data_IF_819247763067
#
_entry.id   IF_819247763067
#
_cell.length_a   1.000
_cell.length_b   1.000
_cell.length_c   1.000
_cell.angle_alpha   90.00
_cell.angle_beta   90.00
_cell.angle_gamma   90.00
#
_symmetry.space_group_name_H-M   'P 1'
#
loop_
_entity.id
_entity.type
_entity.pdbx_description
1 polymer ?
#
# COMPACT_ATOMS: atom_id res chain seq x y z
N UNK A 1 19.70 -22.85 -12.74
CA UNK A 1 19.42 -22.42 -11.63
C UNK A 1 20.35 -22.61 -10.51
N UNK A 2 20.04 -21.49 -9.16
CA UNK A 2 21.32 -21.49 -8.17
C UNK A 2 21.19 -22.77 -7.41
N UNK A 3 22.30 -23.04 -6.83
CA UNK A 3 22.34 -23.69 -5.64
C UNK A 3 21.91 -23.56 -4.66
N UNK A 4 21.52 -23.94 -3.51
CA UNK A 4 21.28 -23.30 -2.30
C UNK A 4 22.16 -22.90 -1.79
N UNK A 5 23.96 -22.74 -1.49
CA UNK A 5 24.97 -22.57 -1.62
C UNK A 5 24.81 -21.37 -1.69
N UNK A 6 25.11 -21.22 -3.51
CA UNK A 6 25.02 -19.92 -4.19
C UNK A 6 23.81 -19.18 -3.71
N UNK A 7 22.49 -19.31 -3.70
CA UNK A 7 22.23 -18.68 -3.21
C UNK A 7 22.15 -17.86 -1.86
N UNK A 8 22.57 -18.88 -0.59
CA UNK A 8 22.83 -18.01 0.98
C UNK A 8 24.04 -17.18 0.85
N UNK A 9 25.04 -17.60 -0.36
CA UNK A 9 26.26 -16.92 -0.53
C UNK A 9 26.08 -15.31 -0.99
N UNK A 10 25.04 -14.95 -1.86
CA UNK A 10 24.65 -14.41 -2.55
C UNK A 10 23.65 -13.30 -1.93
N UNK A 11 23.06 -13.96 -1.22
CA UNK A 11 21.99 -13.09 -0.13
C UNK A 11 22.59 -12.86 1.14
N UNK A 12 23.56 -13.45 1.48
CA UNK A 12 24.81 -12.67 2.36
C UNK A 12 25.67 -11.65 1.77
N UNK A 13 26.09 -11.23 0.79
CA UNK A 13 26.66 -10.52 0.39
C UNK A 13 25.60 -9.15 -0.14
N UNK A 14 24.46 -8.92 -0.21
CA UNK A 14 23.87 -8.35 -0.69
C UNK A 14 23.27 -7.46 0.81
N UNK A 15 22.90 -8.81 1.94
CA UNK A 15 22.43 -8.18 3.50
C UNK A 15 23.53 -7.40 4.14
N UNK A 16 24.89 -8.37 3.80
CA UNK A 16 26.20 -7.20 4.35
C UNK A 16 26.23 -5.50 3.97
N UNK A 17 26.08 -6.06 2.46
CA UNK A 17 26.44 -4.35 2.12
C UNK A 17 25.63 -3.12 2.18
N UNK A 18 24.42 -3.72 2.45
CA UNK A 18 23.09 -2.84 2.80
C UNK A 18 23.43 -2.49 4.26
N UNK A 19 24.21 -3.43 5.01
CA UNK A 19 24.10 -3.06 6.72
C UNK A 19 25.41 -2.56 6.57
N UNK A 20 26.32 -2.80 5.83
CA UNK A 20 27.44 -1.58 5.93
C UNK A 20 27.45 -0.31 5.51
N UNK A 21 26.00 0.15 4.69
CA UNK A 21 25.66 1.46 4.06
C UNK A 21 24.96 1.82 5.24
N UNK A 22 24.86 1.15 6.42
CA UNK A 22 23.69 2.01 7.64
C UNK A 22 24.44 2.53 8.69
N UNK A 23 24.32 3.13 9.81
CA UNK A 23 25.08 3.18 11.35
C UNK A 23 25.38 1.64 11.72
N UNK A 24 26.41 1.90 12.84
CA UNK A 24 26.62 0.37 13.56
C UNK A 24 25.75 -0.11 14.20
N UNK A 25 25.15 0.43 14.93
CA UNK A 25 23.31 0.71 15.68
C UNK A 25 22.45 0.36 14.75
N UNK A 26 22.40 0.52 13.70
CA UNK A 26 21.32 0.43 12.96
C UNK A 26 21.22 -1.23 12.41
N UNK A 27 22.59 -1.64 12.23
CA UNK A 27 23.06 -3.01 11.71
C UNK A 27 22.92 -3.96 12.99
N UNK A 28 23.20 -3.21 14.24
CA UNK A 28 23.24 -4.03 15.22
C UNK A 28 22.04 -4.37 15.51
N UNK A 29 21.34 -3.52 15.46
CA UNK A 29 19.47 -3.65 15.64
C UNK A 29 19.12 -4.53 15.04
N UNK A 30 19.25 -4.67 13.52
CA UNK A 30 18.88 -5.54 12.61
C UNK A 30 19.45 -6.93 12.66
N UNK A 31 20.84 -7.35 12.98
CA UNK A 31 21.29 -8.28 13.04
C UNK A 31 21.16 -9.25 14.36
N UNK A 32 20.98 -8.62 15.46
CA UNK A 32 20.42 -8.96 17.07
C UNK A 32 19.06 -9.61 16.57
N UNK A 33 17.88 -8.88 16.06
CA UNK A 33 16.57 -9.69 15.98
C UNK A 33 17.03 -10.48 14.84
N UNK A 34 17.41 -11.42 13.99
CA UNK A 34 17.61 -12.59 13.39
C UNK A 34 17.96 -13.41 14.07
N UNK A 35 17.30 -14.64 14.48
CA UNK A 35 17.55 -15.93 14.50
C UNK A 35 18.92 -16.71 13.46
N UNK A 36 19.53 -17.33 14.22
CA UNK A 36 20.63 -18.18 14.06
C UNK A 36 20.48 -19.93 14.02
N UNK A 37 21.36 -20.16 13.80
CA UNK A 37 21.34 -21.48 14.62
C UNK A 37 22.02 -22.09 15.72
N UNK A 38 22.65 -20.61 16.08
CA UNK A 38 23.23 -20.48 17.77
C UNK A 38 22.35 -20.04 18.75
N UNK A 39 21.50 -18.94 18.10
CA UNK A 39 20.64 -18.14 19.23
C UNK A 39 19.39 -18.02 18.53
N UNK A 40 18.39 -17.77 19.70
CA UNK A 40 17.11 -16.89 19.24
C UNK A 40 17.20 -15.45 18.86
N UNK A 41 16.22 -15.04 17.69
CA UNK A 41 16.54 -13.53 17.55
C UNK A 41 16.71 -12.70 18.70
N UNK A 42 16.88 -11.91 18.95
CA UNK A 42 16.36 -10.66 19.82
C UNK A 42 15.07 -10.17 19.97
N UNK A 43 13.99 -9.77 20.88
CA UNK A 43 13.06 -8.90 21.31
C UNK A 43 13.76 -7.75 21.19
N UNK A 44 12.29 -6.78 20.82
CA UNK A 44 12.75 -4.92 21.17
C UNK A 44 13.18 -4.84 22.09
N UNK A 45 13.01 -5.19 23.48
CA UNK A 45 12.88 -5.13 25.05
C UNK A 45 14.35 -5.70 25.43
N UNK A 46 14.56 -6.59 24.56
CA UNK A 46 16.10 -7.10 24.90
C UNK A 46 17.37 -6.64 24.40
N UNK A 47 16.92 -5.85 23.28
CA UNK A 47 17.76 -5.04 22.17
C UNK A 47 18.14 -3.42 22.83
N UNK A 48 16.61 -3.27 23.24
CA UNK A 48 16.94 -1.79 24.14
C UNK A 48 17.63 -1.71 25.15
N UNK A 49 17.18 -3.03 26.26
CA UNK A 49 18.30 -3.31 27.26
C UNK A 49 19.72 -3.04 27.26
N UNK A 50 20.38 -3.56 26.17
CA UNK A 50 21.43 -4.06 25.89
C UNK A 50 22.24 -2.77 25.78
N UNK A 51 21.38 -2.20 24.31
CA UNK A 51 21.70 -0.88 24.09
C UNK A 51 21.21 0.54 24.62
N UNK A 52 20.53 0.50 25.97
CA UNK A 52 20.63 1.62 26.85
C UNK A 52 19.36 2.41 26.13
N UNK A 53 18.53 1.95 25.32
CA UNK A 53 17.74 2.67 24.37
C UNK A 53 15.87 2.63 24.68
N UNK A 54 15.07 2.65 24.33
CA UNK A 54 14.14 3.19 24.65
C UNK A 54 13.44 1.73 23.45
N UNK A 55 12.59 0.82 23.58
CA UNK A 55 11.81 -0.92 23.02
C UNK A 55 11.33 0.16 21.76
N UNK A 56 10.64 1.35 21.73
CA UNK A 56 9.45 2.08 20.80
C UNK A 56 10.62 2.77 19.82
N UNK A 57 11.89 3.03 20.18
CA UNK A 57 13.02 3.51 19.26
C UNK A 57 13.85 2.68 18.53
N UNK A 58 14.01 1.18 18.84
CA UNK A 58 14.83 0.14 18.63
C UNK A 58 13.80 -0.38 17.29
N UNK A 59 12.26 -0.61 18.08
CA UNK A 59 11.59 -0.72 17.04
C UNK A 59 11.46 -0.25 15.51
N UNK A 60 11.62 0.93 15.50
CA UNK A 60 11.41 2.30 15.01
C UNK A 60 12.53 2.22 13.45
N UNK A 61 13.80 1.64 14.43
CA UNK A 61 15.44 1.11 13.77
C UNK A 61 15.23 0.25 13.49
N UNK A 62 14.87 -0.84 13.79
CA UNK A 62 14.56 -2.11 12.63
C UNK A 62 13.45 -2.05 11.59
N UNK A 63 12.81 -1.10 11.60
CA UNK A 63 11.67 -0.70 10.41
C UNK A 63 12.61 -0.24 9.53
N UNK A 64 13.31 1.05 9.97
CA UNK A 64 14.16 2.16 8.81
C UNK A 64 15.57 1.03 8.48
N UNK A 65 15.62 -0.14 8.93
CA UNK A 65 16.64 -0.79 8.34
C UNK A 65 16.01 -1.81 7.17
N UNK A 66 14.94 -2.05 7.23
CA UNK A 66 14.03 -2.75 6.77
C UNK A 66 13.67 -2.30 5.26
N UNK A 67 12.91 -0.82 5.62
CA UNK A 67 12.31 0.37 4.28
C UNK A 67 13.73 0.42 3.70
N UNK A 68 15.03 0.65 4.34
CA UNK A 68 16.21 0.89 3.70
C UNK A 68 16.57 -0.27 2.46
N UNK A 69 16.52 -1.83 3.11
CA UNK A 69 16.82 -2.89 2.39
C UNK A 69 16.06 -2.94 1.02
N UNK A 70 14.90 -2.57 1.26
CA UNK A 70 13.36 -2.81 0.62
C UNK A 70 13.60 -1.88 -0.69
N UNK A 71 14.12 -0.27 -0.62
CA UNK A 71 14.52 0.49 -1.55
C UNK A 71 15.40 -0.10 -2.45
N UNK A 72 16.86 -0.45 -1.51
CA UNK A 72 17.93 -1.01 -2.10
C UNK A 72 17.85 -2.51 -3.11
N UNK A 73 16.90 -2.50 -3.01
CA UNK A 73 16.53 -3.96 -3.66
C UNK A 73 15.50 -3.57 -4.79
N UNK A 74 14.25 -2.85 -4.92
CA UNK A 74 14.18 -2.14 -5.84
C UNK A 74 14.82 -1.53 -7.47
N UNK A 75 15.91 -0.77 -6.25
CA UNK A 75 17.17 -0.35 -7.38
C UNK A 75 17.68 -0.74 -7.82
N UNK A 76 17.82 -2.59 -7.93
CA UNK A 76 18.78 -3.69 -8.35
C UNK A 76 17.76 -4.55 -8.59
N UNK A 77 16.66 -4.48 -9.55
CA UNK A 77 15.80 -5.69 -9.85
C UNK A 77 16.15 -7.29 -9.98
N UNK A 78 17.57 -7.43 -10.34
CA UNK A 78 18.61 -8.68 -10.59
C UNK A 78 18.70 -8.84 -9.11
N UNK A 79 18.46 -8.66 -7.86
CA UNK A 79 19.54 -9.11 -6.72
C UNK A 79 18.29 -10.07 -5.94
N UNK A 80 18.91 -10.96 -5.53
CA UNK A 80 18.22 -11.86 -4.42
C UNK A 80 16.81 -11.79 -3.84
N UNK A 81 17.36 -10.27 -3.34
CA UNK A 81 16.83 -9.50 -2.00
C UNK A 81 14.81 -9.44 -2.89
N UNK A 82 15.54 -8.63 -4.11
CA UNK A 82 14.40 -8.53 -5.09
C UNK A 82 13.58 -9.62 -5.20
N UNK A 83 14.14 -10.59 -5.90
CA UNK A 83 13.29 -11.98 -6.30
C UNK A 83 12.22 -12.27 -4.98
N UNK A 84 13.02 -12.02 -3.71
CA UNK A 84 12.41 -12.65 -2.88
C UNK A 84 11.18 -11.77 -1.89
N UNK A 85 11.37 -10.49 -2.75
CA UNK A 85 9.98 -9.29 -2.40
C UNK A 85 8.98 -9.18 -3.32
N UNK A 86 9.31 -9.75 -4.39
CA UNK A 86 8.87 -9.25 -5.86
C UNK A 86 7.23 -9.40 -5.53
N UNK A 87 7.04 -10.56 -4.90
CA UNK A 87 5.79 -11.67 -4.71
C UNK A 87 5.54 -11.15 -4.17
N UNK A 88 5.93 -10.53 -2.80
CA UNK A 88 5.55 -9.75 -1.72
C UNK A 88 4.69 -8.61 -1.77
N UNK A 89 4.83 -7.88 -2.52
CA UNK A 89 4.17 -6.44 -2.92
C UNK A 89 3.37 -6.95 -4.04
N UNK A 90 1.67 -7.13 -4.09
CA UNK A 90 1.08 -6.64 -4.83
C UNK A 90 1.66 -5.18 -5.65
N UNK A 91 1.66 -5.52 -7.01
CA UNK A 91 1.58 -4.32 -8.20
C UNK A 91 0.97 -3.23 -7.89
N UNK A 92 -0.20 -3.24 -7.28
CA UNK A 92 -1.32 -2.56 -6.48
C UNK A 92 -1.92 -2.33 -5.08
N UNK A 93 -1.82 -1.06 -4.07
CA UNK A 93 -1.43 -0.80 -3.38
C UNK A 93 -2.96 -1.49 -2.76
N UNK A 94 -3.84 -2.05 -3.32
CA UNK A 94 -5.30 -2.80 -2.93
C UNK A 94 -5.25 -3.23 -1.17
N UNK A 95 -6.06 -3.26 -0.85
CA UNK A 95 -6.23 -4.28 -0.11
C UNK A 95 -6.64 -5.46 -0.58
N UNK A 96 -6.66 -6.55 0.10
CA UNK A 96 -7.32 -8.35 -0.19
C UNK A 96 -8.49 -8.23 -0.83
N UNK A 97 -9.28 -7.26 -0.16
CA UNK A 97 -10.84 -7.56 -0.35
C UNK A 97 -11.05 -6.71 -1.65
N UNK A 98 -10.27 -5.76 -1.91
CA UNK A 98 -10.69 -4.47 -2.74
C UNK A 98 -10.26 -5.11 -4.23
N UNK A 99 -8.99 -5.99 -4.30
CA UNK A 99 -7.98 -6.62 -4.88
C UNK A 99 -8.83 -7.96 -5.97
N UNK A 100 -9.93 -8.16 -4.86
CA UNK A 100 -10.81 -9.59 -5.51
C UNK A 100 -12.20 -8.57 -5.89
N UNK A 101 -12.55 -7.24 -4.91
CA UNK A 101 -13.74 -6.41 -5.98
C UNK A 101 -12.88 -6.33 -7.78
N UNK A 102 -11.51 -5.64 -7.62
CA UNK A 102 -11.14 -5.22 -9.01
C UNK A 102 -10.82 -6.31 -9.82
N UNK A 103 -10.43 -7.84 -9.93
CA UNK A 103 -10.67 -8.87 -10.27
C UNK A 103 -12.30 -8.80 -11.44
N UNK A 104 -13.45 -8.96 -10.19
CA UNK A 104 -14.74 -8.83 -11.33
C UNK A 104 -14.88 -7.60 -11.93
N UNK A 105 -14.54 -6.29 -11.76
CA UNK A 105 -14.98 -5.42 -12.63
C UNK A 105 -13.89 -5.78 -13.79
N UNK A 106 -12.80 -6.07 -13.72
CA UNK A 106 -12.01 -6.54 -14.77
C UNK A 106 -12.84 -7.51 -15.77
N UNK A 107 -13.46 -8.56 -14.92
CA UNK A 107 -14.55 -9.24 -15.85
C UNK A 107 -15.74 -8.74 -16.54
N UNK A 108 -16.08 -6.97 -16.26
CA UNK A 108 -17.22 -6.95 -16.69
C UNK A 108 -18.09 -6.80 -15.32
N UNK A 109 -18.01 -7.22 -14.80
CA UNK A 109 -19.52 -7.52 -13.17
C UNK A 109 -19.62 -6.01 -12.94
N UNK A 110 -21.21 -5.80 -12.83
CA UNK A 110 -21.87 -4.17 -12.33
C UNK A 110 -21.42 -4.35 -10.70
N UNK A 111 -21.51 -3.47 -10.06
CA UNK A 111 -22.01 -2.79 -8.38
C UNK A 111 -22.45 -4.29 -7.70
N UNK A 112 -23.90 -4.38 -8.35
CA UNK A 112 -24.96 -5.34 -7.70
C UNK A 112 -24.56 -6.37 -8.02
N UNK A 113 -23.86 -6.71 -9.40
CA UNK A 113 -23.60 -8.30 -9.78
C UNK A 113 -22.10 -8.70 -8.81
N UNK A 114 -21.62 -8.16 -8.37
CA UNK A 114 -20.35 -8.25 -7.21
C UNK A 114 -20.62 -8.64 -5.95
N UNK A 115 -21.71 -7.50 -5.60
CA UNK A 115 -22.42 -7.62 -4.18
C UNK A 115 -23.28 -8.72 -4.07
N UNK A 116 -23.92 -9.41 -5.12
CA UNK A 116 -24.67 -10.37 -5.02
C UNK A 116 -23.45 -11.89 -4.64
N UNK A 117 -22.53 -11.63 -5.75
CA UNK A 117 -21.47 -13.08 -5.84
C UNK A 117 -20.41 -12.65 -4.49
N UNK A 118 -19.81 -11.73 -4.21
CA UNK A 118 -19.35 -12.09 -2.91
C UNK A 118 -20.18 -12.15 -1.33
N UNK A 119 -21.34 -11.75 -1.35
CA UNK A 119 -22.18 -11.58 -0.65
C UNK A 119 -22.00 -10.40 0.17
N UNK A 120 -21.55 -9.24 -0.48
CA UNK A 120 -21.44 -8.18 0.35
C UNK A 120 -22.49 -6.87 0.04
N UNK A 121 -22.60 -6.05 0.68
CA UNK A 121 -23.37 -5.07 0.77
C UNK A 121 -23.02 -4.52 -0.21
N UNK A 122 -23.81 -3.24 -1.28
CA UNK A 122 -23.64 -2.74 -2.12
C UNK A 122 -22.47 -1.69 -1.78
N UNK A 123 -23.06 -0.94 -0.25
CA UNK A 123 -21.95 -0.10 0.12
C UNK A 123 -20.66 -0.38 0.05
N UNK A 124 -20.27 -1.87 0.33
CA UNK A 124 -19.21 -2.24 0.92
C UNK A 124 -18.40 -2.19 -0.64
N UNK A 125 -18.58 -2.66 -1.42
CA UNK A 125 -18.43 -2.89 -3.16
C UNK A 125 -17.80 -1.52 -3.57
N UNK A 126 -19.36 -0.38 -3.34
CA UNK A 126 -18.49 1.10 -3.62
C UNK A 126 -17.60 1.27 -3.38
N UNK A 127 -17.49 1.32 -1.91
CA UNK A 127 -16.19 1.45 -1.17
C UNK A 127 -14.74 1.00 -1.63
N UNK A 128 -14.70 -0.18 -2.10
CA UNK A 128 -13.34 -1.18 -2.97
C UNK A 128 -13.20 -0.12 -3.93
N UNK A 129 -14.64 0.32 -4.78
CA UNK A 129 -14.31 1.16 -6.31
C UNK A 129 -13.56 2.19 -5.96
N UNK A 130 -13.69 3.17 -4.79
CA UNK A 130 -13.57 4.23 -4.41
C UNK A 130 -11.79 3.94 -4.35
N UNK A 131 -11.70 2.94 -3.71
CA UNK A 131 -9.84 2.59 -3.52
C UNK A 131 -9.44 2.52 -4.57
N UNK A 132 -9.67 1.73 -5.27
CA UNK A 132 -9.52 1.15 -6.78
C UNK A 132 -9.15 2.94 -7.49
N UNK A 133 -10.32 3.34 -7.83
CA UNK A 133 -10.17 4.69 -8.52
C UNK A 133 -9.08 5.16 -7.37
N UNK A 134 -8.42 5.57 -6.33
CA UNK A 134 -7.19 5.99 -5.71
C UNK A 134 -6.60 5.85 -6.45
N UNK A 135 -6.10 4.76 -6.16
CA UNK A 135 -5.18 3.78 -5.93
C UNK A 135 -4.65 3.11 -7.56
N UNK A 136 -5.12 3.16 -8.59
CA UNK A 136 -4.53 2.52 -9.69
C UNK A 136 -5.30 4.22 -10.92
N UNK A 137 -4.02 4.96 -11.00
CA UNK A 137 -3.80 5.83 -11.98
C UNK A 137 -4.79 5.55 -13.52
N UNK A 138 -4.54 4.60 -14.14
CA UNK A 138 -5.57 4.31 -15.48
C UNK A 138 -6.83 3.86 -15.14
N UNK A 139 -7.35 3.71 -13.87
CA UNK A 139 -8.74 3.60 -13.79
C UNK A 139 -9.55 3.73 -14.33
N UNK A 140 -10.75 4.03 -14.89
CA UNK A 140 -11.98 4.39 -15.67
C UNK A 140 -13.00 4.51 -14.65
N UNK A 141 -13.65 5.75 -14.30
CA UNK A 141 -14.43 5.94 -13.43
C UNK A 141 -16.12 6.35 -14.25
N UNK A 142 -15.88 6.44 -15.36
CA UNK A 142 -16.79 6.08 -16.97
C UNK A 142 -17.77 5.59 -16.56
N UNK A 143 -17.60 4.14 -16.21
CA UNK A 143 -19.04 3.16 -15.88
C UNK A 143 -19.67 3.60 -14.69
N UNK A 144 -19.55 4.26 -13.54
CA UNK A 144 -19.84 4.87 -12.36
C UNK A 144 -20.63 5.93 -12.35
N UNK A 145 -20.26 6.78 -13.21
CA UNK A 145 -20.68 8.40 -13.56
C UNK A 145 -20.28 9.17 -14.75
N UNK A 146 -20.65 9.26 -15.27
CA UNK A 146 -21.14 10.23 -16.57
C UNK A 146 -20.30 11.91 -16.50
N UNK A 147 -19.60 12.18 -17.17
CA UNK A 147 -19.22 13.52 -17.55
C UNK A 147 -19.04 14.58 -17.17
N UNK A 148 -20.64 14.76 -17.23
CA UNK A 148 -21.32 15.87 -16.87
C UNK A 148 -21.21 16.72 -15.71
N UNK A 149 -21.77 14.88 -14.81
CA UNK A 149 -22.07 14.83 -13.45
C UNK A 149 -20.74 15.09 -12.88
N UNK A 150 -19.48 14.35 -13.28
CA UNK A 150 -18.37 14.70 -12.64
C UNK A 150 -17.65 15.86 -12.86
N UNK A 151 -17.81 16.75 -14.27
CA UNK A 151 -17.65 18.28 -14.06
C UNK A 151 -18.33 18.77 -13.02
N UNK A 152 -19.87 18.73 -12.46
CA UNK A 152 -20.03 19.70 -11.85
C UNK A 152 -19.87 19.32 -10.63
N UNK A 153 -19.33 18.26 -9.87
CA UNK A 153 -18.96 17.89 -8.69
C UNK A 153 -17.28 18.71 -8.80
N UNK A 154 -16.28 18.13 -9.81
CA UNK A 154 -14.94 18.92 -8.86
C UNK A 154 -15.23 20.31 -9.55
N UNK A 155 -16.05 20.81 -10.22
CA UNK A 155 -16.33 22.44 -10.37
C UNK A 155 -17.11 22.93 -8.64
N UNK A 156 -17.67 21.94 -8.43
CA UNK A 156 -18.46 22.77 -6.70
C UNK A 156 -17.27 22.18 -5.79
N UNK A 157 -16.47 21.31 -5.73
CA UNK A 157 -15.23 21.32 -5.03
C UNK A 157 -14.47 22.18 -4.49
N UNK A 158 -13.99 22.85 -5.74
CA UNK A 158 -13.00 23.59 -6.47
C UNK A 158 -13.45 24.95 -6.02
N UNK A 159 -14.95 25.44 -6.07
CA UNK A 159 -15.38 26.90 -5.97
C UNK A 159 -15.43 26.93 -3.96
N UNK A 160 -16.30 25.71 -3.06
CA UNK A 160 -15.99 25.66 -1.88
C UNK A 160 -14.79 25.18 -1.39
N UNK A 161 -13.57 24.72 -1.87
CA UNK A 161 -12.58 24.54 -1.27
C UNK A 161 -12.64 23.20 -0.25
N UNK A 162 -13.62 22.85 -0.16
CA UNK A 162 -13.95 21.63 0.77
C UNK A 162 -13.84 20.09 0.34
N UNK A 163 -13.57 18.93 0.89
CA UNK A 163 -13.82 17.44 0.27
C UNK A 163 -14.87 17.46 1.89
N UNK A 164 -15.80 17.96 2.37
CA UNK A 164 -16.62 18.01 3.23
C UNK A 164 -18.53 17.34 2.40
N UNK A 165 -18.11 15.71 2.21
CA UNK A 165 -19.07 15.42 1.54
C UNK A 165 -20.69 15.80 1.61
N UNK A 166 -21.15 16.05 2.48
CA UNK A 166 -22.55 16.75 2.58
C UNK A 166 -22.38 17.65 2.12
N UNK A 167 -21.52 18.83 2.38
CA UNK A 167 -21.30 20.62 2.03
C UNK A 167 -21.51 20.47 0.52
N UNK A 168 -21.01 19.34 -0.45
CA UNK A 168 -20.85 19.35 -1.94
C UNK A 168 -21.91 18.92 -2.24
N UNK A 169 -22.57 17.90 -1.58
CA UNK A 169 -23.99 17.20 -2.06
C UNK A 169 -25.32 18.30 -1.88
N UNK A 170 -25.35 19.00 -1.22
CA UNK A 170 -26.21 19.89 -0.64
C UNK A 170 -25.90 21.16 -1.78
N UNK A 171 -24.70 21.37 -1.92
CA UNK A 171 -24.15 22.72 -3.29
C UNK A 171 -24.73 22.06 -4.62
N UNK A 172 -25.12 21.02 -5.19
CA UNK A 172 -25.06 20.61 -6.21
C UNK A 172 -26.85 20.46 -6.22
N UNK A 173 -27.36 21.39 -7.31
CA UNK A 173 -28.76 21.12 -7.97
C UNK A 173 -29.42 19.75 -8.20
N UNK A 174 -28.45 18.47 -8.35
CA UNK A 174 -29.01 17.12 -9.00
C UNK A 174 -28.62 15.89 -8.03
N UNK A 175 -29.15 15.26 -8.48
CA UNK A 175 -29.71 14.05 -7.69
C UNK A 175 -28.16 13.09 -7.97
N UNK A 176 -26.97 13.45 -6.98
CA UNK A 176 -25.91 13.52 -6.82
C UNK A 176 -25.32 12.11 -5.92
N UNK A 177 -24.83 10.80 -5.84
CA UNK A 177 -24.69 10.33 -4.74
C UNK A 177 -23.59 10.32 -3.86
N UNK A 178 -23.55 10.16 -2.58
CA UNK A 178 -21.79 9.80 -2.15
C UNK A 178 -21.47 9.16 -2.39
N UNK A 179 -21.37 8.10 -3.21
CA UNK A 179 -20.82 7.23 -3.86
C UNK A 179 -19.86 8.40 -5.06
N UNK A 180 -20.85 8.85 -6.35
CA UNK A 180 -20.23 9.31 -7.27
C UNK A 180 -19.10 10.82 -6.86
N UNK A 181 -19.64 11.23 -5.30
CA UNK A 181 -18.59 12.15 -4.92
C UNK A 181 -17.09 11.53 -4.27
N UNK A 182 -16.91 10.61 -3.96
CA UNK A 182 -16.54 10.36 -3.34
C UNK A 182 -15.02 9.70 -4.58
N UNK A 183 -15.83 9.33 -5.62
CA UNK A 183 -15.30 8.42 -6.39
C UNK A 183 -14.41 9.64 -7.50
N UNK A 184 -14.95 10.61 -7.66
CA UNK A 184 -14.58 11.54 -8.13
C UNK A 184 -13.08 12.50 -7.55
N UNK A 185 -13.72 12.80 -6.31
CA UNK A 185 -12.79 12.98 -4.88
C UNK A 185 -11.22 12.16 -5.16
N UNK A 186 -11.28 10.51 -5.32
CA UNK A 186 -10.69 9.69 -5.38
C UNK A 186 -9.41 9.93 -6.12
N UNK A 187 -10.13 10.17 -7.41
CA UNK A 187 -10.23 10.22 -8.80
C UNK A 187 -9.05 12.06 -9.28
N UNK A 188 -9.37 12.62 -8.35
CA UNK A 188 -8.35 13.82 -8.40
C UNK A 188 -7.38 13.84 -7.92
N UNK A 189 -7.30 13.12 -6.39
CA UNK A 189 -5.83 13.15 -5.45
C UNK A 189 -6.16 14.08 -4.89
N UNK A 190 -4.80 14.20 -4.44
CA UNK A 190 -4.66 15.27 -3.31
C UNK A 190 -4.20 16.79 -3.78
N UNK A 191 -5.10 16.50 -5.04
CA UNK A 191 -5.28 18.22 -5.69
C UNK A 191 -5.93 18.89 -4.72
N UNK A 192 -5.29 19.75 -3.88
CA UNK A 192 -5.97 21.27 -2.63
C UNK A 192 -5.23 20.55 -1.20
#
# INVERSE_FOLDING_TARGET
>A
KRTVHELAQTLYKEIYDILSSVSEEEATVFTLRLTSFERIGWTNEQIASYLQKDPVYVRFQFQNVLHYMMARAESKRSSVLYELMHDLSPPIPLTFSTQKTYEWLLRGKSIEEIAKLRRLKRSTIEDHVVEIAANIPHFSIQPFINEKRAAKIIETVRKLRTRKLKVIRDAIDDDVSYFEIRLVLAKEGEMW
#
